data_IF_019647600228
#
_entry.id   IF_019647600228
#
_cell.length_a   1.000
_cell.length_b   1.000
_cell.length_c   1.000
_cell.angle_alpha   90.00
_cell.angle_beta   90.00
_cell.angle_gamma   90.00
#
_symmetry.space_group_name_H-M   'P 1'
#
loop_
_entity.id
_entity.type
_entity.pdbx_description
1 polymer ?
2 water ?
#
# COMPACT_ATOMS: atom_id res chain seq x y z
C UNK A 1 22.94 3.35 5.49
N UNK A 2 24.11 3.91 5.18
CA UNK A 2 24.01 3.65 3.75
C UNK A 2 23.37 4.80 3.01
N UNK A 3 23.15 4.63 1.71
CA UNK A 3 22.34 5.59 0.98
C UNK A 3 20.87 5.33 1.28
N UNK A 4 20.39 5.92 2.38
CA UNK A 4 19.04 5.64 2.84
C UNK A 4 17.96 6.07 1.84
N UNK A 5 18.16 7.20 1.16
CA UNK A 5 17.16 7.68 0.21
C UNK A 5 17.05 6.77 -1.02
N UNK A 6 18.17 6.24 -1.48
CA UNK A 6 18.14 5.29 -2.59
C UNK A 6 17.51 3.99 -2.17
N UNK A 7 17.76 3.56 -0.93
CA UNK A 7 17.11 2.36 -0.42
C UNK A 7 15.61 2.57 -0.34
N UNK A 8 15.19 3.72 0.16
CA UNK A 8 13.77 4.06 0.21
C UNK A 8 13.14 4.05 -1.18
N UNK A 9 13.82 4.65 -2.14
CA UNK A 9 13.34 4.63 -3.52
C UNK A 9 13.18 3.19 -4.02
N UNK A 10 14.18 2.35 -3.75
CA UNK A 10 14.15 0.97 -4.21
C UNK A 10 13.02 0.16 -3.57
N UNK A 11 12.79 0.38 -2.29
CA UNK A 11 11.69 -0.31 -1.59
C UNK A 11 10.35 0.14 -2.15
N UNK A 12 10.23 1.43 -2.43
CA UNK A 12 8.97 1.93 -2.98
C UNK A 12 8.71 1.34 -4.37
N UNK A 13 9.77 1.15 -5.14
CA UNK A 13 9.61 0.52 -6.46
C UNK A 13 9.11 -0.91 -6.32
N UNK A 14 9.62 -1.64 -5.33
CA UNK A 14 9.14 -3.00 -5.08
C UNK A 14 7.71 -3.00 -4.60
N UNK A 15 7.37 -2.05 -3.74
CA UNK A 15 6.00 -1.93 -3.30
C UNK A 15 5.05 -1.66 -4.48
N UNK A 16 5.48 -0.79 -5.38
CA UNK A 16 4.71 -0.51 -6.60
C UNK A 16 4.50 -1.77 -7.41
N UNK A 17 5.57 -2.54 -7.57
CA UNK A 17 5.50 -3.77 -8.36
C UNK A 17 4.58 -4.80 -7.75
N UNK A 18 4.65 -4.94 -6.43
CA UNK A 18 3.77 -5.89 -5.75
C UNK A 18 2.32 -5.47 -5.90
N UNK A 19 2.06 -4.17 -5.76
CA UNK A 19 0.69 -3.68 -5.88
C UNK A 19 0.15 -3.87 -7.28
N UNK A 20 0.99 -3.70 -8.29
CA UNK A 20 0.56 -3.92 -9.67
C UNK A 20 0.17 -5.40 -9.86
N UNK A 21 0.94 -6.31 -9.27
CA UNK A 21 0.59 -7.73 -9.34
C UNK A 21 -0.72 -8.02 -8.66
N UNK A 22 -0.92 -7.41 -7.49
CA UNK A 22 -2.17 -7.55 -6.77
C UNK A 22 -3.34 -7.04 -7.61
N UNK A 23 -3.17 -5.89 -8.26
CA UNK A 23 -4.26 -5.34 -9.10
C UNK A 23 -4.60 -6.28 -10.23
N UNK A 24 -3.57 -6.87 -10.85
CA UNK A 24 -3.80 -7.82 -11.93
C UNK A 24 -4.53 -9.07 -11.48
N UNK A 25 -4.16 -9.58 -10.31
CA UNK A 25 -4.82 -10.78 -9.74
C UNK A 25 -6.29 -10.45 -9.47
N UNK A 26 -6.55 -9.26 -8.92
CA UNK A 26 -7.92 -8.84 -8.60
C UNK A 26 -8.77 -8.71 -9.87
N UNK A 27 -8.15 -8.22 -10.94
CA UNK A 27 -8.85 -8.12 -12.22
C UNK A 27 -9.34 -9.48 -12.70
N UNK A 28 -8.52 -10.51 -12.48
CA UNK A 28 -8.87 -11.86 -12.88
C UNK A 28 -9.98 -12.39 -12.00
N UNK A 29 -9.90 -12.11 -10.70
CA UNK A 29 -10.94 -12.54 -9.78
C UNK A 29 -12.27 -11.90 -10.16
N UNK A 30 -12.25 -10.62 -10.51
CA UNK A 30 -13.51 -9.93 -10.83
C UNK A 30 -14.08 -10.41 -12.15
N UNK A 31 -13.21 -10.82 -13.06
CA UNK A 31 -13.59 -11.40 -14.34
C UNK A 31 -14.40 -12.68 -14.16
N UNK B 3 17.77 7.12 13.72
CA UNK B 3 17.42 8.26 12.88
C UNK B 3 16.05 8.09 12.24
N UNK B 4 15.36 9.21 12.04
CA UNK B 4 14.01 9.18 11.49
C UNK B 4 13.98 8.60 10.07
N UNK B 5 15.02 8.86 9.28
CA UNK B 5 15.05 8.34 7.91
C UNK B 5 15.21 6.82 7.91
N UNK B 6 16.00 6.30 8.86
CA UNK B 6 16.17 4.86 8.97
C UNK B 6 14.86 4.21 9.42
N UNK B 7 14.16 4.87 10.33
CA UNK B 7 12.86 4.36 10.79
C UNK B 7 11.87 4.31 9.65
N UNK B 8 11.82 5.38 8.86
CA UNK B 8 10.93 5.40 7.69
C UNK B 8 11.27 4.27 6.74
N UNK B 9 12.57 4.08 6.48
CA UNK B 9 13.00 2.97 5.65
C UNK B 9 12.56 1.62 6.23
N UNK B 10 12.71 1.48 7.55
CA UNK B 10 12.36 0.21 8.20
C UNK B 10 10.86 -0.10 8.08
N UNK B 11 10.01 0.92 8.25
CA UNK B 11 8.56 0.73 8.13
C UNK B 11 8.18 0.34 6.69
N UNK B 12 8.84 0.98 5.72
CA UNK B 12 8.56 0.66 4.33
C UNK B 12 8.91 -0.79 4.00
N UNK B 13 10.00 -1.29 4.58
CA UNK B 13 10.39 -2.70 4.41
C UNK B 13 9.31 -3.60 4.98
N UNK B 14 8.73 -3.20 6.13
CA UNK B 14 7.67 -4.00 6.75
C UNK B 14 6.42 -3.98 5.89
N UNK B 15 6.11 -2.82 5.33
CA UNK B 15 4.98 -2.69 4.41
C UNK B 15 5.16 -3.59 3.18
N UNK B 16 6.38 -3.60 2.63
CA UNK B 16 6.67 -4.47 1.49
C UNK B 16 6.39 -5.93 1.86
N UNK B 17 6.85 -6.34 3.04
CA UNK B 17 6.66 -7.72 3.46
C UNK B 17 5.19 -8.08 3.62
N UNK B 18 4.40 -7.16 4.18
CA UNK B 18 2.97 -7.42 4.35
C UNK B 18 2.32 -7.54 2.97
N UNK B 19 2.71 -6.67 2.05
CA UNK B 19 2.13 -6.72 0.70
C UNK B 19 2.49 -8.03 -0.01
N UNK B 20 3.70 -8.55 0.20
CA UNK B 20 4.03 -9.86 -0.34
C UNK B 20 3.09 -10.93 0.20
N UNK B 21 2.78 -10.85 1.50
CA UNK B 21 1.87 -11.84 2.09
C UNK B 21 0.49 -11.72 1.49
N UNK B 22 0.02 -10.49 1.34
CA UNK B 22 -1.29 -10.25 0.71
C UNK B 22 -1.30 -10.78 -0.72
N UNK B 23 -0.24 -10.50 -1.47
CA UNK B 23 -0.15 -10.97 -2.85
C UNK B 23 -0.20 -12.49 -2.92
N UNK B 24 0.51 -13.15 -2.01
CA UNK B 24 0.56 -14.61 -2.01
C UNK B 24 -0.80 -15.21 -1.71
N UNK B 25 -1.51 -14.61 -0.76
CA UNK B 25 -2.86 -15.05 -0.38
C UNK B 25 -3.81 -14.88 -1.55
N UNK B 26 -3.73 -13.75 -2.26
CA UNK B 26 -4.59 -13.51 -3.42
C UNK B 26 -4.33 -14.48 -4.55
N UNK B 27 -3.06 -14.87 -4.71
CA UNK B 27 -2.73 -15.88 -5.71
C UNK B 27 -3.47 -17.17 -5.40
N UNK B 28 -3.55 -17.48 -4.10
CA UNK B 28 -4.26 -18.68 -3.70
C UNK B 28 -5.75 -18.55 -3.93
N UNK B 29 -6.29 -17.37 -3.59
CA UNK B 29 -7.73 -17.15 -3.78
C UNK B 29 -8.06 -17.23 -5.26
N UNK B 30 -7.22 -16.65 -6.10
CA UNK B 30 -7.51 -16.67 -7.53
C UNK B 30 -7.31 -18.08 -8.08
N UNK B 31 -6.44 -18.85 -7.44
CA UNK B 31 -6.19 -20.24 -7.77
C UNK B 31 -7.44 -21.08 -7.99
C UNK C 1 11.72 18.70 8.55
N UNK C 2 11.39 18.49 9.84
CA UNK C 2 11.52 18.15 11.24
C UNK C 2 10.32 17.36 11.73
N UNK C 3 9.23 18.06 12.02
CA UNK C 3 8.04 17.38 12.49
C UNK C 3 7.28 16.79 11.29
N UNK C 4 7.53 17.33 10.10
CA UNK C 4 6.88 16.79 8.90
C UNK C 4 7.37 15.35 8.69
N UNK C 5 8.64 15.09 9.00
CA UNK C 5 9.17 13.73 8.87
C UNK C 5 8.50 12.86 9.91
N UNK C 6 8.19 13.45 11.06
CA UNK C 6 7.48 12.72 12.10
C UNK C 6 6.06 12.41 11.63
N UNK C 7 5.44 13.34 10.90
CA UNK C 7 4.10 13.09 10.36
C UNK C 7 4.14 11.97 9.32
N UNK C 8 5.13 12.02 8.45
CA UNK C 8 5.31 10.97 7.46
C UNK C 8 5.53 9.62 8.14
N UNK C 9 6.37 9.58 9.18
CA UNK C 9 6.58 8.32 9.91
C UNK C 9 5.29 7.78 10.51
N UNK C 10 4.51 8.68 11.13
CA UNK C 10 3.25 8.27 11.77
C UNK C 10 2.24 7.74 10.77
N UNK C 11 2.16 8.38 9.60
CA UNK C 11 1.23 7.92 8.58
C UNK C 11 1.64 6.54 8.06
N UNK C 12 2.94 6.32 7.88
CA UNK C 12 3.42 5.01 7.42
C UNK C 12 3.10 3.91 8.44
N UNK C 13 3.19 4.24 9.73
CA UNK C 13 2.80 3.26 10.75
C UNK C 13 1.33 2.89 10.65
N UNK C 14 0.49 3.90 10.36
CA UNK C 14 -0.95 3.65 10.19
C UNK C 14 -1.21 2.81 8.95
N UNK C 15 -0.50 3.11 7.88
CA UNK C 15 -0.60 2.33 6.66
C UNK C 15 -0.24 0.87 6.92
N UNK C 16 0.86 0.65 7.66
CA UNK C 16 1.30 -0.69 8.04
C UNK C 16 0.20 -1.43 8.81
N UNK C 17 -0.40 -0.73 9.78
CA UNK C 17 -1.43 -1.32 10.62
C UNK C 17 -2.67 -1.72 9.81
N UNK C 18 -3.06 -0.85 8.87
CA UNK C 18 -4.23 -1.15 8.03
C UNK C 18 -3.96 -2.37 7.14
N UNK C 19 -2.75 -2.43 6.60
CA UNK C 19 -2.35 -3.55 5.73
C UNK C 19 -2.34 -4.86 6.50
N UNK C 20 -1.91 -4.83 7.76
CA UNK C 20 -1.98 -6.03 8.59
C UNK C 20 -3.42 -6.49 8.75
N UNK C 21 -4.35 -5.54 8.91
CA UNK C 21 -5.77 -5.88 9.06
C UNK C 21 -6.30 -6.53 7.78
N UNK C 22 -5.94 -5.95 6.65
CA UNK C 22 -6.33 -6.48 5.33
C UNK C 22 -5.77 -7.91 5.17
N UNK C 23 -4.51 -8.09 5.52
CA UNK C 23 -3.88 -9.40 5.42
C UNK C 23 -4.61 -10.42 6.28
N UNK C 24 -5.01 -10.02 7.49
CA UNK C 24 -5.72 -10.89 8.41
C UNK C 24 -7.07 -11.34 7.86
N UNK C 25 -7.79 -10.38 7.26
CA UNK C 25 -9.12 -10.69 6.73
C UNK C 25 -8.96 -11.68 5.59
N UNK C 26 -7.97 -11.42 4.73
CA UNK C 26 -7.74 -12.28 3.57
C UNK C 26 -7.28 -13.67 4.02
N UNK C 27 -6.44 -13.74 5.05
CA UNK C 27 -6.07 -15.05 5.57
C UNK C 27 -7.25 -15.85 6.08
N UNK C 28 -8.19 -15.19 6.75
CA UNK C 28 -9.34 -15.96 7.24
C UNK C 28 -10.18 -16.44 6.08
N UNK C 29 -10.36 -15.59 5.07
CA UNK C 29 -11.18 -15.93 3.91
C UNK C 29 -10.59 -17.14 3.19
N UNK C 30 -9.28 -17.11 2.98
CA UNK C 30 -8.63 -18.18 2.25
C UNK C 30 -8.50 -19.44 3.12
N UNK C 31 -8.43 -19.26 4.43
CA UNK C 31 -8.34 -20.37 5.36
C UNK C 31 -9.64 -21.09 5.61
N UNK D 2 5.07 25.41 -0.55
CA UNK D 2 4.67 24.03 -0.32
C UNK D 2 5.74 23.01 -0.70
N UNK D 3 6.50 22.55 0.29
CA UNK D 3 7.73 21.85 -0.03
C UNK D 3 7.45 20.40 -0.39
N UNK D 4 8.48 19.70 -0.86
CA UNK D 4 8.33 18.35 -1.32
C UNK D 4 7.88 17.42 -0.20
N UNK D 5 8.30 17.68 1.03
CA UNK D 5 7.91 16.80 2.14
C UNK D 5 6.41 16.89 2.41
N UNK D 6 5.84 18.09 2.28
CA UNK D 6 4.40 18.24 2.45
C UNK D 6 3.62 17.54 1.36
N UNK D 7 4.16 17.57 0.14
CA UNK D 7 3.52 16.89 -0.97
C UNK D 7 3.54 15.39 -0.73
N UNK D 8 4.68 14.89 -0.29
CA UNK D 8 4.81 13.47 0.07
C UNK D 8 3.84 13.09 1.17
N UNK D 9 3.72 13.93 2.19
CA UNK D 9 2.77 13.70 3.28
C UNK D 9 1.33 13.58 2.75
N UNK D 10 0.96 14.48 1.84
CA UNK D 10 -0.41 14.46 1.28
C UNK D 10 -0.71 13.17 0.54
N UNK D 11 0.26 12.70 -0.23
CA UNK D 11 0.08 11.44 -0.97
C UNK D 11 -0.03 10.25 -0.01
N UNK D 12 0.79 10.23 1.03
CA UNK D 12 0.71 9.14 2.01
C UNK D 12 -0.64 9.14 2.73
N UNK D 13 -1.15 10.34 3.04
CA UNK D 13 -2.46 10.45 3.68
C UNK D 13 -3.54 9.89 2.75
N UNK D 14 -3.42 10.20 1.46
CA UNK D 14 -4.38 9.67 0.49
C UNK D 14 -4.25 8.16 0.38
N UNK D 15 -3.03 7.65 0.41
CA UNK D 15 -2.83 6.20 0.40
C UNK D 15 -3.49 5.55 1.61
N UNK D 16 -3.28 6.16 2.78
CA UNK D 16 -3.88 5.66 4.02
C UNK D 16 -5.39 5.57 3.93
N UNK D 17 -5.99 6.63 3.41
CA UNK D 17 -7.44 6.71 3.28
C UNK D 17 -7.99 5.67 2.30
N UNK D 18 -7.28 5.46 1.19
CA UNK D 18 -7.71 4.42 0.24
C UNK D 18 -7.63 3.04 0.88
N UNK D 19 -6.55 2.79 1.62
CA UNK D 19 -6.40 1.50 2.31
C UNK D 19 -7.47 1.30 3.36
N UNK D 20 -7.84 2.37 4.05
CA UNK D 20 -8.95 2.25 5.00
C UNK D 20 -10.24 1.84 4.29
N UNK D 21 -10.47 2.41 3.12
CA UNK D 21 -11.67 2.07 2.33
C UNK D 21 -11.63 0.62 1.89
N UNK D 22 -10.47 0.18 1.41
CA UNK D 22 -10.33 -1.22 1.01
C UNK D 22 -10.59 -2.15 2.21
N UNK D 23 -9.98 -1.84 3.36
CA UNK D 23 -10.24 -2.64 4.55
C UNK D 23 -11.72 -2.64 4.93
N UNK D 24 -12.37 -1.48 4.82
CA UNK D 24 -13.77 -1.36 5.20
C UNK D 24 -14.65 -2.26 4.34
N UNK D 25 -14.36 -2.29 3.05
CA UNK D 25 -15.12 -3.14 2.13
C UNK D 25 -14.91 -4.62 2.45
N UNK D 26 -13.67 -4.99 2.69
CA UNK D 26 -13.34 -6.39 2.99
C UNK D 26 -13.95 -6.87 4.29
N UNK D 27 -13.99 -5.98 5.30
CA UNK D 27 -14.58 -6.33 6.58
C UNK D 27 -16.04 -6.75 6.36
N UNK D 28 -16.69 -6.12 5.39
CA UNK D 28 -18.07 -6.45 5.01
C UNK D 28 -18.18 -7.79 4.29
N UNK D 29 -17.25 -8.03 3.37
CA UNK D 29 -17.22 -9.25 2.57
C UNK D 29 -17.06 -10.49 3.44
N UNK D 30 -16.18 -10.39 4.44
CA UNK D 30 -15.93 -11.54 5.30
C UNK D 30 -17.05 -11.74 6.31
N UNK D 31 -17.75 -10.66 6.65
CA UNK D 31 -18.89 -10.73 7.55
C UNK D 31 -18.54 -11.23 8.94
C UNK E 1 14.53 13.66 -12.87
N UNK E 2 14.43 14.89 -12.36
CA UNK E 2 14.24 15.61 -11.11
C UNK E 2 15.11 15.03 -10.00
N UNK E 3 15.04 15.63 -8.81
CA UNK E 3 15.89 15.17 -7.73
C UNK E 3 15.34 13.91 -7.05
N UNK E 4 16.10 13.37 -6.11
CA UNK E 4 15.71 12.12 -5.48
C UNK E 4 14.38 12.21 -4.76
N UNK E 5 14.07 13.35 -4.14
CA UNK E 5 12.79 13.44 -3.43
C UNK E 5 11.63 13.47 -4.41
N UNK E 6 11.82 14.10 -5.56
CA UNK E 6 10.78 14.09 -6.59
C UNK E 6 10.59 12.70 -7.21
N UNK E 7 11.67 11.94 -7.34
CA UNK E 7 11.55 10.56 -7.83
C UNK E 7 10.73 9.75 -6.84
N UNK E 8 11.01 9.94 -5.55
CA UNK E 8 10.25 9.26 -4.49
C UNK E 8 8.77 9.68 -4.51
N UNK E 9 8.52 10.98 -4.66
CA UNK E 9 7.13 11.48 -4.75
C UNK E 9 6.40 10.84 -5.92
N UNK E 10 7.07 10.75 -7.06
CA UNK E 10 6.42 10.16 -8.24
C UNK E 10 6.08 8.69 -8.07
N UNK E 11 6.96 7.92 -7.42
CA UNK E 11 6.65 6.52 -7.17
C UNK E 11 5.46 6.43 -6.22
N UNK E 12 5.42 7.33 -5.23
CA UNK E 12 4.30 7.34 -4.30
C UNK E 12 2.99 7.64 -5.02
N UNK E 13 3.04 8.51 -6.03
CA UNK E 13 1.84 8.79 -6.83
C UNK E 13 1.35 7.55 -7.58
N UNK E 14 2.30 6.76 -8.09
CA UNK E 14 1.95 5.53 -8.81
C UNK E 14 1.30 4.53 -7.88
N UNK E 15 1.86 4.43 -6.68
CA UNK E 15 1.30 3.54 -5.65
C UNK E 15 -0.11 3.96 -5.30
N UNK E 16 -0.32 5.26 -5.12
CA UNK E 16 -1.65 5.80 -4.85
C UNK E 16 -2.61 5.44 -5.97
N UNK E 17 -2.15 5.61 -7.19
CA UNK E 17 -3.02 5.36 -8.34
C UNK E 17 -3.41 3.88 -8.45
N UNK E 18 -2.45 2.98 -8.22
CA UNK E 18 -2.75 1.55 -8.28
C UNK E 18 -3.72 1.19 -7.18
N UNK E 19 -3.54 1.75 -5.99
CA UNK E 19 -4.47 1.48 -4.89
C UNK E 19 -5.85 2.01 -5.21
N UNK E 20 -5.93 3.18 -5.84
CA UNK E 20 -7.23 3.69 -6.28
C UNK E 20 -7.89 2.72 -7.26
N UNK E 21 -7.11 2.14 -8.16
CA UNK E 21 -7.67 1.16 -9.11
C UNK E 21 -8.23 -0.07 -8.38
N UNK E 22 -7.48 -0.55 -7.40
CA UNK E 22 -7.90 -1.69 -6.59
C UNK E 22 -9.21 -1.39 -5.87
N UNK E 23 -9.25 -0.19 -5.26
CA UNK E 23 -10.44 0.29 -4.56
C UNK E 23 -11.64 0.38 -5.48
N UNK E 24 -11.40 0.88 -6.68
CA UNK E 24 -12.45 1.04 -7.69
C UNK E 24 -13.14 -0.28 -8.00
N UNK E 25 -12.35 -1.34 -8.14
CA UNK E 25 -12.91 -2.65 -8.41
C UNK E 25 -13.77 -3.15 -7.24
N UNK E 26 -13.28 -2.98 -6.01
CA UNK E 26 -14.04 -3.40 -4.82
C UNK E 26 -15.30 -2.58 -4.55
N UNK E 27 -15.24 -1.27 -4.81
CA UNK E 27 -16.39 -0.36 -4.64
C UNK E 27 -17.62 -0.74 -5.46
N UNK E 28 -17.41 -1.44 -6.55
CA UNK E 28 -18.47 -1.84 -7.47
C UNK E 28 -19.52 -2.72 -6.81
N UNK E 29 -19.07 -3.54 -5.85
CA UNK E 29 -19.95 -4.49 -5.19
C UNK E 29 -21.12 -3.81 -4.46
N UNK E 30 -20.84 -2.78 -3.65
CA UNK E 30 -21.92 -2.04 -2.95
C UNK E 30 -22.45 -0.90 -3.83
N UNK E 31 -21.60 -0.40 -4.71
CA UNK E 31 -21.99 0.65 -5.63
C UNK E 31 -22.83 0.13 -6.77
#
# INVERSE_FOLDING_TARGET
XGNILQKIENILKKIENILWKIENILQKIEG
XGNILQKIENILKKIENILWKIENILQKIEG
XGNILQKIENILKKIENILWKIENILQKIEG
XGNILQKIENILKKIENILWKIENILQKIEG
XGNILQKIENILKKIENILWKIENILQKIEG
#
